data_IF_992843017531
#
_entry.id   IF_992843017531
#
_cell.length_a   1.000
_cell.length_b   1.000
_cell.length_c   1.000
_cell.angle_alpha   90.00
_cell.angle_beta   90.00
_cell.angle_gamma   90.00
#
_symmetry.space_group_name_H-M   'P 1'
#
loop_
_entity.id
_entity.type
_entity.pdbx_description
1 polymer ?
#
# COMPACT_ATOMS: atom_id res chain seq x y z
N UNK A 1 9.24 -25.08 -7.32
CA UNK A 1 9.71 -26.29 -7.50
C UNK A 1 10.47 -27.03 -6.58
N UNK A 2 11.80 -26.14 -6.70
CA UNK A 2 12.95 -27.08 -5.82
C UNK A 2 12.96 -26.41 -4.25
N UNK A 3 12.15 -25.62 -3.86
CA UNK A 3 12.06 -25.67 -2.40
C UNK A 3 11.78 -26.97 -1.76
N UNK A 4 10.42 -27.91 -2.73
CA UNK A 4 10.01 -28.88 -1.79
C UNK A 4 11.03 -30.50 -2.39
N UNK A 5 11.99 -29.96 -3.03
CA UNK A 5 13.33 -31.46 -3.61
C UNK A 5 14.08 -31.71 -2.07
N UNK A 6 13.94 -30.61 -1.34
CA UNK A 6 15.09 -30.55 0.00
C UNK A 6 14.19 -31.20 1.27
N UNK A 7 12.99 -31.74 1.35
CA UNK A 7 12.48 -33.06 2.25
C UNK A 7 12.29 -32.57 3.81
N UNK A 8 11.35 -32.50 3.92
CA UNK A 8 10.67 -32.55 4.94
C UNK A 8 9.44 -31.25 5.53
N UNK A 9 9.28 -30.81 4.60
CA UNK A 9 8.07 -29.51 4.29
C UNK A 9 6.76 -30.01 4.60
N UNK A 10 6.19 -30.43 5.63
CA UNK A 10 4.92 -30.17 5.53
C UNK A 10 3.95 -29.07 5.46
N UNK A 11 3.52 -28.92 4.43
CA UNK A 11 2.59 -27.64 4.33
C UNK A 11 1.13 -28.25 4.14
N UNK A 12 0.29 -27.43 4.57
CA UNK A 12 -1.06 -27.47 4.82
C UNK A 12 -1.57 -26.90 3.83
N UNK A 13 -2.50 -27.51 2.66
CA UNK A 13 -3.28 -27.30 1.61
C UNK A 13 -4.11 -26.33 2.11
N UNK A 14 -4.48 -24.79 1.52
CA UNK A 14 -5.77 -24.34 1.08
C UNK A 14 -6.51 -24.74 1.04
N UNK A 15 -7.95 -24.77 1.25
CA UNK A 15 -9.25 -25.53 0.30
C UNK A 15 -9.37 -24.58 -1.13
N UNK A 16 -8.93 -25.79 -1.97
CA UNK A 16 -9.15 -25.55 -3.40
C UNK A 16 -7.74 -26.31 -3.92
N UNK A 17 -6.79 -26.64 -2.65
CA UNK A 17 -5.14 -27.35 -3.21
C UNK A 17 -4.48 -26.48 -3.39
N UNK A 18 -4.46 -25.76 -3.55
CA UNK A 18 -3.76 -24.32 -3.41
C UNK A 18 -2.90 -24.12 -2.20
N UNK A 19 -1.53 -24.03 -2.65
CA UNK A 19 -0.24 -23.56 -1.58
C UNK A 19 -0.35 -22.49 -0.89
N UNK A 20 -0.46 -22.38 0.29
CA UNK A 20 -0.28 -21.67 1.39
C UNK A 20 1.07 -20.29 1.32
N UNK A 21 0.88 -19.07 0.71
CA UNK A 21 2.28 -18.79 0.50
C UNK A 21 3.16 -18.37 1.62
N UNK A 22 1.98 -17.71 2.50
CA UNK A 22 3.11 -17.61 4.08
C UNK A 22 3.42 -18.93 4.80
N UNK A 23 3.12 -19.68 4.55
CA UNK A 23 3.44 -20.82 4.80
C UNK A 23 5.19 -21.29 4.29
N UNK A 24 4.85 -21.02 2.56
CA UNK A 24 5.80 -21.18 1.74
C UNK A 24 7.19 -20.31 1.92
N UNK A 25 7.24 -18.89 2.36
CA UNK A 25 7.76 -17.93 2.78
C UNK A 25 8.54 -19.04 4.32
N UNK A 26 7.67 -19.48 5.21
CA UNK A 26 8.29 -19.80 6.15
C UNK A 26 9.36 -21.05 6.14
N UNK A 27 8.61 -22.13 5.04
CA UNK A 27 9.29 -23.01 4.83
C UNK A 27 11.04 -22.73 3.98
N UNK A 28 10.78 -22.01 3.23
CA UNK A 28 12.28 -20.69 2.94
C UNK A 28 12.71 -20.33 4.13
N UNK A 29 12.89 -19.53 5.13
CA UNK A 29 13.07 -18.86 6.28
C UNK A 29 13.23 -19.95 7.18
N UNK A 30 13.21 -21.29 6.76
CA UNK A 30 13.67 -22.63 7.69
C UNK A 30 14.78 -23.50 7.66
N UNK A 31 15.16 -23.42 6.08
CA UNK A 31 16.19 -23.82 5.01
C UNK A 31 17.69 -22.83 5.56
N UNK A 32 18.01 -22.22 6.78
CA UNK A 32 19.08 -21.25 7.01
C UNK A 32 18.78 -22.08 8.70
N UNK A 33 20.22 -21.76 9.27
CA UNK A 33 20.86 -21.53 10.73
C UNK A 33 19.91 -20.97 11.14
N UNK A 34 19.76 -19.64 10.87
CA UNK A 34 19.43 -18.44 11.92
C UNK A 34 18.01 -17.94 10.79
N UNK A 35 17.43 -16.97 11.80
CA UNK A 35 16.45 -16.01 11.30
C UNK A 35 16.43 -15.18 9.52
N UNK A 36 17.96 -14.18 10.42
CA UNK A 36 17.95 -13.51 9.15
C UNK A 36 18.77 -14.25 8.45
N UNK A 37 19.45 -15.13 8.15
CA UNK A 37 20.09 -15.39 6.97
C UNK A 37 18.72 -15.96 6.10
N UNK A 38 17.37 -16.92 7.23
CA UNK A 38 16.40 -17.39 6.07
C UNK A 38 15.42 -16.54 5.85
N UNK A 39 15.26 -15.15 6.19
CA UNK A 39 14.96 -13.70 5.32
C UNK A 39 15.53 -13.31 4.64
N UNK A 40 17.06 -13.22 4.38
CA UNK A 40 17.73 -12.72 3.59
C UNK A 40 17.93 -13.84 2.30
N UNK A 41 17.38 -14.93 2.51
CA UNK A 41 17.57 -16.00 1.34
C UNK A 41 16.14 -15.65 0.89
N UNK A 42 14.80 -15.72 1.31
CA UNK A 42 14.10 -15.46 0.99
C UNK A 42 13.41 -13.82 0.29
N UNK A 43 14.37 -12.92 0.53
CA UNK A 43 14.51 -11.99 -0.29
C UNK A 43 15.23 -12.06 -1.77
N UNK A 44 16.15 -13.10 -1.29
CA UNK A 44 16.80 -13.23 -2.64
C UNK A 44 16.45 -14.66 -3.49
N UNK A 45 15.48 -15.16 -2.98
CA UNK A 45 14.56 -16.91 -3.44
C UNK A 45 13.42 -15.99 -4.47
N UNK A 46 12.38 -14.90 -3.59
CA UNK A 46 11.23 -14.48 -4.13
C UNK A 46 11.05 -13.41 -5.14
N UNK A 47 10.98 -13.57 -6.22
CA UNK A 47 11.21 -12.72 -7.65
C UNK A 47 9.49 -11.91 -7.10
N UNK A 48 9.17 -10.95 -6.92
CA UNK A 48 8.23 -9.91 -6.48
C UNK A 48 8.46 -9.08 -5.42
N UNK A 49 6.89 -8.38 -4.48
CA UNK A 49 7.14 -7.69 -3.80
C UNK A 49 6.89 -8.46 -2.34
N UNK A 50 7.71 -8.47 -1.17
CA UNK A 50 7.45 -9.00 -0.09
C UNK A 50 7.87 -8.26 0.89
N UNK A 51 7.18 -7.93 2.10
CA UNK A 51 7.30 -7.46 3.06
C UNK A 51 6.66 -8.50 4.39
N UNK A 52 7.68 -8.84 5.23
CA UNK A 52 7.25 -10.14 6.28
C UNK A 52 7.61 -9.26 7.55
N UNK A 53 6.13 -9.45 8.10
CA UNK A 53 6.20 -9.32 9.96
C UNK A 53 6.43 -10.47 10.55
N UNK A 54 7.42 -10.77 11.16
CA UNK A 54 7.68 -12.39 11.53
C UNK A 54 8.07 -12.39 13.54
N UNK A 55 7.08 -12.68 13.74
CA UNK A 55 6.73 -12.88 15.53
C UNK A 55 7.20 -13.44 15.89
N UNK A 56 8.10 -13.39 16.82
CA UNK A 56 9.15 -14.68 17.56
C UNK A 56 8.88 -14.19 19.41
N UNK A 57 9.13 -15.19 19.84
CA UNK A 57 9.62 -14.64 21.67
C UNK A 57 10.79 -13.78 21.38
N UNK A 58 11.88 -13.14 20.80
CA UNK A 58 12.62 -12.21 20.99
C UNK A 58 12.13 -10.59 20.47
N UNK A 59 11.14 -10.90 19.50
CA UNK A 59 10.61 -9.67 19.23
C UNK A 59 10.02 -9.96 17.94
N UNK A 60 9.67 -8.88 17.19
CA UNK A 60 9.20 -9.05 15.91
C UNK A 60 10.22 -8.40 14.44
N UNK A 61 10.34 -9.87 14.11
CA UNK A 61 11.40 -9.47 12.92
C UNK A 61 10.57 -8.26 11.40
N UNK A 62 10.82 -7.58 10.82
CA UNK A 62 10.37 -7.11 9.37
C UNK A 62 11.26 -7.24 8.64
N UNK A 63 10.66 -7.47 7.46
CA UNK A 63 11.44 -7.37 6.53
C UNK A 63 11.00 -6.70 5.17
N UNK A 64 11.92 -6.19 4.53
CA UNK A 64 11.49 -5.38 3.63
C UNK A 64 11.88 -6.28 1.99
N UNK A 65 11.06 -6.41 0.87
CA UNK A 65 11.64 -6.92 -0.67
C UNK A 65 13.32 -6.07 -0.56
N UNK A 66 13.84 -6.84 -1.46
CA UNK A 66 14.89 -6.13 -1.94
C UNK A 66 15.25 -5.18 -2.55
N UNK A 67 14.29 -4.96 -3.37
CA UNK A 67 13.81 -3.95 -4.50
C UNK A 67 12.87 -2.70 -3.73
N UNK A 68 12.34 -2.94 -2.45
CA UNK A 68 11.60 -1.98 -1.88
C UNK A 68 10.41 -1.43 -2.00
N UNK A 69 9.63 -2.94 -2.95
CA UNK A 69 8.48 -2.08 -4.14
C UNK A 69 7.21 -2.70 -3.00
N UNK A 70 7.11 -2.78 -1.35
CA UNK A 70 6.38 -2.51 -0.51
C UNK A 70 6.70 -2.12 0.72
N UNK A 71 6.30 -0.72 0.90
CA UNK A 71 6.56 -0.06 1.81
C UNK A 71 6.20 -0.70 3.60
N UNK A 72 7.10 -0.39 3.86
CA UNK A 72 6.55 -0.69 5.63
C UNK A 72 7.58 0.41 6.81
N UNK A 73 6.72 0.92 7.17
CA UNK A 73 7.12 1.73 8.47
C UNK A 73 6.89 1.56 9.61
N UNK A 74 8.14 1.64 10.34
CA UNK A 74 7.66 1.78 12.26
C UNK A 74 7.33 3.05 12.73
N UNK A 75 5.92 3.28 13.95
CA UNK A 75 5.68 3.87 14.54
C UNK A 75 6.52 3.54 15.89
N UNK A 76 6.83 4.77 16.57
CA UNK A 76 6.95 4.95 18.01
C UNK A 76 5.99 5.88 19.09
N UNK A 77 6.23 4.99 20.29
CA UNK A 77 5.09 5.78 21.50
C UNK A 77 6.41 5.55 22.66
N UNK A 78 5.97 6.75 23.44
CA UNK A 78 7.08 6.37 24.59
C UNK A 78 7.72 4.99 24.82
N UNK A 79 6.44 4.17 25.03
CA UNK A 79 7.11 2.42 25.93
C UNK A 79 6.75 1.73 24.46
N UNK A 80 6.74 1.80 23.41
CA UNK A 80 6.48 0.73 21.93
C UNK A 80 6.56 1.11 21.37
N UNK A 81 7.07 -0.03 20.41
CA UNK A 81 7.10 0.32 18.71
C UNK A 81 6.13 -0.18 17.92
N UNK A 82 5.78 -0.11 16.78
CA UNK A 82 4.38 -0.96 15.82
C UNK A 82 5.38 -0.82 14.06
N UNK A 83 4.98 -1.43 13.62
CA UNK A 83 4.91 -1.52 11.80
C UNK A 83 4.07 -1.80 11.19
N UNK A 84 3.45 -1.27 10.09
CA UNK A 84 2.61 -0.93 9.87
C UNK A 84 2.86 -0.78 7.64
N UNK A 85 2.29 -1.10 6.91
CA UNK A 85 2.34 -0.88 5.79
C UNK A 85 2.34 0.59 5.12
N UNK A 86 1.19 0.94 6.09
CA UNK A 86 0.82 2.33 5.71
C UNK A 86 0.94 3.19 7.03
N UNK A 87 2.00 4.52 6.76
CA UNK A 87 2.03 4.96 8.42
C UNK A 87 0.57 5.69 9.53
N UNK A 88 -0.80 6.07 8.43
CA UNK A 88 -1.96 6.83 8.89
C UNK A 88 -2.01 5.40 10.42
N UNK A 89 -2.08 3.90 10.05
CA UNK A 89 -2.67 2.64 10.64
C UNK A 89 -2.22 3.20 12.00
N UNK A 90 -1.02 3.87 12.28
CA UNK A 90 -0.20 3.65 14.08
C UNK A 90 -0.49 5.37 14.31
N UNK A 91 -0.72 6.14 13.52
CA UNK A 91 -0.81 7.74 13.67
C UNK A 91 -2.25 7.68 14.44
N UNK A 92 -2.97 7.19 14.18
CA UNK A 92 -4.36 7.33 14.83
C UNK A 92 -4.29 6.61 16.64
N UNK A 93 -3.15 5.71 16.54
CA UNK A 93 -3.13 5.09 17.81
C UNK A 93 -2.34 5.96 18.85
N UNK A 94 -2.19 7.30 18.36
CA UNK A 94 -0.84 8.13 19.11
C UNK A 94 0.38 7.36 18.68
N UNK A 95 1.07 6.68 17.68
CA UNK A 95 2.47 6.52 17.54
C UNK A 95 2.84 8.00 16.07
N UNK A 96 3.76 8.27 16.88
CA UNK A 96 4.34 8.49 15.52
C UNK A 96 5.95 7.95 14.56
N UNK A 97 5.94 8.35 13.64
CA UNK A 97 7.03 8.29 12.53
C UNK A 97 8.20 8.50 13.33
N UNK A 98 9.08 6.55 12.81
CA UNK A 98 10.13 6.59 13.46
C UNK A 98 11.08 5.95 12.41
N UNK A 99 10.97 5.21 11.21
CA UNK A 99 11.49 4.51 10.81
C UNK A 99 10.79 3.96 9.57
N UNK A 100 11.28 4.33 8.13
CA UNK A 100 10.32 3.47 7.20
C UNK A 100 12.00 2.51 6.12
N UNK A 101 11.52 1.18 6.36
CA UNK A 101 12.47 0.52 5.99
C UNK A 101 13.24 0.82 4.69
N UNK A 102 14.43 0.45 4.49
CA UNK A 102 14.43 0.54 3.01
C UNK A 102 14.33 -0.93 2.24
N UNK A 103 15.29 -1.14 0.88
CA UNK A 103 15.08 -1.92 -0.03
C UNK A 103 16.40 -2.91 0.66
N UNK A 104 15.71 -4.11 0.90
CA UNK A 104 16.18 -5.50 1.30
C UNK A 104 16.42 -5.00 3.47
N UNK A 105 16.04 -4.28 3.80
CA UNK A 105 16.95 -4.02 5.02
C UNK A 105 15.74 -4.75 6.05
N UNK A 106 16.39 -5.68 7.03
CA UNK A 106 15.83 -6.03 7.75
C UNK A 106 16.47 -5.40 9.55
N UNK A 107 14.97 -5.31 10.55
CA UNK A 107 15.14 -5.13 11.45
C UNK A 107 14.53 -5.85 12.59
N UNK A 108 14.99 -5.90 13.98
CA UNK A 108 14.41 -6.53 15.30
C UNK A 108 13.97 -5.65 16.25
N UNK A 109 12.43 -5.26 16.10
CA UNK A 109 11.26 -4.61 17.48
C UNK A 109 11.46 -5.32 18.55
N UNK A 110 11.76 -5.04 19.72
CA UNK A 110 11.57 -5.07 20.69
C UNK A 110 10.38 -3.93 21.53
N UNK A 111 10.15 -3.99 22.88
CA UNK A 111 9.16 -3.23 23.49
C UNK A 111 10.11 -1.87 23.45
N UNK A 112 11.28 -1.98 23.53
CA UNK A 112 12.54 -1.04 24.38
C UNK A 112 13.22 -0.56 23.20
N UNK A 113 13.31 -1.23 21.90
CA UNK A 113 14.43 -0.91 20.65
C UNK A 113 13.56 -1.60 19.25
N UNK A 114 14.48 -0.71 18.44
CA UNK A 114 14.78 -0.95 16.97
C UNK A 114 16.18 -1.34 16.60
N UNK A 115 16.54 -2.65 16.14
CA UNK A 115 17.62 -3.02 16.07
C UNK A 115 17.81 -3.32 14.53
N UNK A 116 18.79 -3.12 13.72
CA UNK A 116 18.80 -3.44 11.88
C UNK A 116 20.19 -4.74 11.90
N UNK A 117 19.29 -5.65 11.62
CA UNK A 117 20.17 -6.58 11.41
C UNK A 117 20.70 -7.12 10.02
N UNK A 118 20.44 -6.67 8.92
CA UNK A 118 20.73 -6.12 7.65
C UNK A 118 20.91 -4.96 6.84
N UNK A 119 21.42 -3.76 6.65
CA UNK A 119 20.96 -3.15 6.00
C UNK A 119 20.55 -2.51 5.04
N UNK A 120 19.72 -1.73 4.63
CA UNK A 120 19.11 -1.56 3.01
C UNK A 120 20.13 -1.35 2.07
N UNK A 121 19.87 -1.66 0.83
CA UNK A 121 20.15 -1.54 -0.77
C UNK A 121 20.14 -0.43 -1.03
N UNK A 122 20.51 0.12 -1.81
CA UNK A 122 20.80 1.01 -3.15
C UNK A 122 19.08 1.27 -4.07
N UNK A 123 19.07 0.11 -4.79
CA UNK A 123 17.94 -0.26 -5.92
C UNK A 123 16.67 -0.26 -5.07
N UNK A 124 16.26 0.95 -5.17
CA UNK A 124 14.96 0.81 -5.56
C UNK A 124 13.73 0.90 -6.52
N UNK A 125 12.65 0.08 -6.26
CA UNK A 125 11.67 -0.16 -7.90
C UNK A 125 9.98 0.17 -6.88
N UNK A 126 9.86 1.07 -6.16
CA UNK A 126 9.10 1.44 -5.70
C UNK A 126 7.49 1.62 -6.68
N UNK A 127 7.05 1.05 -6.46
CA UNK A 127 5.34 1.33 -7.80
C UNK A 127 5.16 2.72 -7.51
N UNK A 128 4.92 4.09 -8.19
CA UNK A 128 4.23 4.87 -8.07
C UNK A 128 2.71 4.93 -7.83
N UNK A 129 2.27 3.73 -8.31
CA UNK A 129 0.60 3.42 -8.12
C UNK A 129 -0.06 3.49 -6.80
N UNK A 130 1.40 3.49 -5.65
CA UNK A 130 1.24 3.87 -4.36
C UNK A 130 0.42 5.07 -3.82
N UNK A 131 1.16 6.18 -4.79
CA UNK A 131 0.73 7.24 -4.65
C UNK A 131 -0.79 7.85 -5.46
N UNK A 132 -0.65 7.41 -6.40
CA UNK A 132 -1.47 7.49 -7.47
C UNK A 132 -2.94 7.17 -7.23
N UNK A 133 -3.11 6.34 -6.99
CA UNK A 133 -4.36 5.60 -6.47
C UNK A 133 -4.45 4.50 -5.06
N UNK A 134 -3.21 3.85 -4.89
CA UNK A 134 -3.94 2.73 -3.63
C UNK A 134 -3.91 3.38 -2.17
N UNK A 135 -2.58 4.16 -2.32
CA UNK A 135 -2.44 5.00 -1.10
C UNK A 135 -3.22 5.85 -0.08
N UNK A 136 -3.56 5.07 1.11
CA UNK A 136 -4.79 6.00 2.04
C UNK A 136 -3.95 7.85 1.95
N UNK A 137 -4.81 8.90 2.06
CA UNK A 137 -4.29 10.05 1.35
C UNK A 137 -3.89 10.44 2.43
N UNK A 138 -3.80 10.05 4.01
CA UNK A 138 -3.10 10.87 4.95
C UNK A 138 -1.82 10.05 5.40
N UNK A 139 -1.10 8.66 4.54
CA UNK A 139 -0.27 7.93 4.41
C UNK A 139 1.05 9.16 3.41
N UNK A 140 2.37 8.67 4.08
CA UNK A 140 3.49 9.14 3.29
C UNK A 140 4.26 8.21 3.29
N UNK A 141 5.13 7.64 1.50
CA UNK A 141 6.46 6.63 1.50
C UNK A 141 7.41 7.16 0.74
N UNK A 142 8.49 7.00 1.35
CA UNK A 142 9.75 7.56 1.18
C UNK A 142 9.29 8.99 1.30
N UNK A 143 9.24 9.65 2.45
CA UNK A 143 8.85 11.15 2.51
C UNK A 143 7.92 12.05 2.15
N UNK A 144 7.22 11.19 0.67
CA UNK A 144 6.43 12.24 -0.12
C UNK A 144 5.11 11.66 0.38
N UNK A 145 3.77 12.86 0.39
CA UNK A 145 2.47 12.72 1.30
C UNK A 145 2.18 12.38 -0.75
N UNK A 146 0.69 11.17 0.28
CA UNK A 146 0.10 10.64 -0.85
C UNK A 146 -0.80 11.98 -1.51
N UNK A 147 -1.28 12.45 -0.40
CA UNK A 147 -2.66 13.77 -0.63
C UNK A 147 -1.56 14.61 -1.43
N UNK A 148 -0.41 15.35 -0.97
CA UNK A 148 0.07 16.30 -1.79
C UNK A 148 0.60 15.54 -2.99
N UNK A 149 1.09 15.02 -3.50
CA UNK A 149 1.24 14.14 -4.72
C UNK A 149 0.15 14.20 -6.00
N UNK A 150 -1.07 13.56 -5.57
CA UNK A 150 -2.13 13.83 -6.26
C UNK A 150 -2.45 15.34 -6.35
N UNK A 151 -2.64 16.35 -5.47
CA UNK A 151 -2.73 17.64 -5.79
C UNK A 151 -1.56 18.07 -6.88
N UNK A 152 -0.43 17.77 -6.75
CA UNK A 152 0.87 18.17 -7.39
C UNK A 152 0.39 17.69 -9.03
N UNK A 153 0.01 16.32 -9.23
CA UNK A 153 -0.60 15.67 -10.22
C UNK A 153 -1.64 16.50 -11.27
N UNK A 154 -2.35 16.86 -10.11
CA UNK A 154 -3.62 17.67 -10.61
C UNK A 154 -3.28 18.59 -11.34
N UNK A 155 -2.10 19.86 -10.74
CA UNK A 155 -1.64 21.15 -11.36
C UNK A 155 -1.25 21.00 -12.09
N UNK A 156 -0.34 19.69 -12.43
CA UNK A 156 0.68 19.31 -13.48
C UNK A 156 -0.54 19.38 -14.95
N UNK A 157 -1.23 18.19 -14.76
CA UNK A 157 -2.86 18.19 -15.58
C UNK A 157 -3.18 19.60 -16.16
N UNK A 158 -3.41 20.41 -15.39
CA UNK A 158 -3.96 21.55 -15.47
C UNK A 158 -3.11 22.56 -16.67
N UNK A 159 -1.57 22.63 -16.26
CA UNK A 159 -0.93 23.26 -17.15
C UNK A 159 -0.50 23.09 -18.33
N UNK A 160 -1.00 21.47 -19.21
CA UNK A 160 -0.59 20.88 -20.15
C UNK A 160 -1.96 20.63 -20.91
N UNK A 161 -3.14 20.75 -20.28
CA UNK A 161 -4.29 20.90 -20.85
C UNK A 161 -4.82 21.84 -21.29
N UNK A 162 -5.85 22.30 -22.24
CA UNK A 162 -6.08 23.56 -23.43
C UNK A 162 -7.78 22.99 -23.34
N UNK A 163 -8.18 22.38 -22.43
CA UNK A 163 -9.84 22.31 -21.98
C UNK A 163 -9.96 23.71 -21.24
N UNK A 164 -11.29 24.09 -21.88
CA UNK A 164 -12.53 25.47 -20.87
C UNK A 164 -13.32 25.14 -20.56
N UNK A 165 -13.62 23.96 -19.48
CA UNK A 165 -14.72 23.47 -18.64
C UNK A 165 -15.13 24.65 -17.46
N UNK A 166 -16.70 24.37 -17.68
CA UNK A 166 -17.38 25.45 -16.65
C UNK A 166 -17.18 24.29 -14.96
N UNK A 167 -16.72 23.39 -14.90
CA UNK A 167 -16.40 23.09 -13.49
C UNK A 167 -14.97 21.92 -14.01
N UNK A 168 -14.22 21.77 -12.50
CA UNK A 168 -13.66 20.24 -12.19
C UNK A 168 -14.10 19.62 -11.75
N UNK A 169 -14.37 18.08 -11.53
CA UNK A 169 -15.15 17.07 -10.96
C UNK A 169 -13.92 15.90 -10.56
N UNK A 170 -14.02 15.84 -9.54
CA UNK A 170 -13.45 14.18 -9.43
C UNK A 170 -14.36 13.37 -8.95
N UNK A 171 -13.79 11.91 -9.57
CA UNK A 171 -14.14 11.02 -9.38
C UNK A 171 -13.95 10.57 -7.64
N UNK A 172 -15.09 10.42 -7.07
CA UNK A 172 -14.87 10.06 -5.64
C UNK A 172 -14.59 8.44 -5.49
N UNK A 173 -13.65 7.88 -4.37
CA UNK A 173 -12.97 9.38 -3.49
C UNK A 173 -11.37 9.74 -4.12
N UNK A 174 -10.82 8.41 -4.70
CA UNK A 174 -9.34 8.99 -5.15
C UNK A 174 -9.27 9.71 -6.27
N UNK A 175 -10.24 10.56 -7.76
CA UNK A 175 -10.01 11.28 -8.20
C UNK A 175 -10.33 13.05 -7.43
N UNK A 176 -11.00 12.82 -6.36
CA UNK A 176 -11.23 14.16 -5.47
C UNK A 176 -9.53 15.03 -5.69
N UNK A 177 -8.44 14.35 -4.87
CA UNK A 177 -7.37 15.16 -4.46
C UNK A 177 -6.55 16.20 -6.02
N UNK A 178 -6.78 14.88 -6.91
CA UNK A 178 -6.19 15.26 -8.19
C UNK A 178 -6.54 16.79 -8.82
N UNK A 179 -8.37 16.12 -8.78
CA UNK A 179 -9.30 17.25 -9.32
C UNK A 179 -9.32 18.74 -8.56
N UNK A 180 -9.15 18.97 -7.20
CA UNK A 180 -8.89 20.16 -6.77
C UNK A 180 -7.27 20.59 -7.12
N UNK A 181 -6.50 19.50 -6.81
CA UNK A 181 -5.13 19.88 -7.60
C UNK A 181 -5.50 20.93 -8.92
N UNK A 182 -5.78 20.43 -9.97
CA UNK A 182 -6.29 20.60 -11.27
C UNK A 182 -7.28 21.79 -10.97
N UNK A 183 -8.34 21.80 -10.25
CA UNK A 183 -8.85 23.37 -10.42
C UNK A 183 -8.28 24.30 -9.83
N UNK A 184 -7.29 24.17 -8.63
CA UNK A 184 -6.27 25.06 -8.00
C UNK A 184 -5.53 25.94 -9.53
N UNK A 185 -4.95 24.88 -9.92
CA UNK A 185 -3.90 25.45 -10.62
C UNK A 185 -4.95 26.04 -12.10
N UNK A 186 -5.88 25.92 -12.42
CA UNK A 186 -6.49 26.18 -13.85
C UNK A 186 -7.18 27.73 -13.23
N UNK A 187 -7.75 27.87 -11.63
CA UNK A 187 -8.61 28.43 -11.52
C UNK A 187 -9.58 28.38 -11.86
N UNK A 188 -10.75 27.06 -12.46
CA UNK A 188 -11.14 26.53 -12.46
C UNK A 188 -12.16 26.20 -11.28
N UNK A 189 -14.15 26.65 -11.11
CA UNK A 189 -14.30 26.22 -10.21
C UNK A 189 -14.26 24.54 -9.92
N UNK A 190 -13.78 24.19 -8.56
CA UNK A 190 -14.24 22.32 -8.22
C UNK A 190 -15.52 22.29 -7.76
N UNK A 191 -15.96 21.41 -8.32
CA UNK A 191 -17.60 20.58 -7.77
C UNK A 191 -17.45 19.64 -7.42
N UNK A 192 -18.76 18.72 -7.10
CA UNK A 192 -18.95 17.97 -6.50
C UNK A 192 -20.41 17.01 -6.84
N UNK A 193 -20.27 17.61 -8.37
CA UNK A 193 -21.39 16.27 -8.89
C UNK A 193 -21.55 14.85 -8.49
N UNK A 194 -20.62 14.14 -8.35
CA UNK A 194 -20.35 12.64 -7.81
C UNK A 194 -20.40 12.66 -6.87
N UNK A 195 -21.69 12.12 -6.04
CA UNK A 195 -21.46 11.49 -4.24
C UNK A 195 -21.12 10.39 -4.46
N UNK A 196 -20.12 9.53 -3.69
CA UNK A 196 -20.08 7.89 -3.78
C UNK A 196 -20.98 7.51 -2.31
N UNK A 197 -21.97 6.23 -2.50
CA UNK A 197 -22.49 5.73 -1.72
C UNK A 197 -21.61 4.88 -1.14
N UNK A 198 -21.33 5.15 0.23
CA UNK A 198 -20.51 4.57 1.39
C UNK A 198 -20.84 2.91 1.46
N UNK A 199 -22.87 2.89 1.98
CA UNK A 199 -23.03 1.57 3.15
C UNK A 199 -23.02 -0.06 2.30
N UNK A 200 -22.63 0.22 0.85
CA UNK A 200 -22.77 -1.33 0.56
C UNK A 200 -22.05 -2.04 -0.67
N UNK A 201 -21.08 -1.79 -1.03
CA UNK A 201 -20.28 -2.69 -2.00
C UNK A 201 -18.78 -2.62 -1.94
N UNK A 202 -18.88 -4.30 -2.40
CA UNK A 202 -16.75 -3.92 -3.12
C UNK A 202 -16.91 -3.09 -4.00
N UNK A 203 -15.45 -3.08 -4.87
CA UNK A 203 -15.27 -2.70 -5.76
C UNK A 203 -15.90 -3.31 -6.77
N UNK A 204 -16.36 -2.47 -7.68
CA UNK A 204 -17.48 -2.41 -8.83
C UNK A 204 -17.06 -2.85 -9.92
N UNK A 205 -15.39 -3.44 -10.17
CA UNK A 205 -14.93 -3.93 -10.92
C UNK A 205 -14.74 -5.69 -10.35
N UNK A 206 -14.71 -6.01 -9.25
CA UNK A 206 -14.65 -7.50 -8.86
C UNK A 206 -15.40 -8.57 -9.21
N UNK A 207 -17.08 -8.11 -9.67
CA UNK A 207 -17.96 -9.50 -10.24
C UNK A 207 -17.41 -10.15 -11.27
N UNK A 208 -17.20 -10.76 -11.85
CA UNK A 208 -17.33 -11.54 -12.75
C UNK A 208 -18.45 -11.07 -14.23
N UNK A 209 -19.53 -11.24 -13.39
CA UNK A 209 -20.51 -11.04 -14.29
C UNK A 209 -20.53 -9.39 -14.50
N UNK A 210 -20.91 -8.84 -15.97
CA UNK A 210 -20.92 -7.42 -16.58
C UNK A 210 -22.10 -6.91 -16.26
N UNK A 211 -23.05 -7.55 -15.73
CA UNK A 211 -24.74 -6.74 -15.94
C UNK A 211 -24.21 -6.82 -13.65
N UNK A 212 -23.86 -7.01 -12.88
CA UNK A 212 -23.62 -7.17 -11.77
C UNK A 212 -22.89 -6.21 -11.53
N UNK A 213 -21.59 -5.70 -12.34
CA UNK A 213 -20.72 -4.88 -12.62
C UNK A 213 -21.70 -3.10 -12.55
N UNK A 214 -22.43 -3.37 -13.72
CA UNK A 214 -22.93 -2.50 -14.28
C UNK A 214 -24.03 -2.04 -13.15
N UNK A 215 -24.59 -2.51 -12.24
CA UNK A 215 -25.50 -2.26 -11.57
C UNK A 215 -25.03 -1.64 -10.17
N UNK A 216 -23.59 -2.41 -9.61
CA UNK A 216 -22.78 -1.93 -8.77
C UNK A 216 -22.49 -0.53 -9.08
N UNK A 217 -21.96 0.15 -9.95
CA UNK A 217 -21.76 1.09 -10.59
C UNK A 217 -22.13 2.11 -10.59
N UNK A 218 -23.35 1.55 -11.02
CA UNK A 218 -24.81 2.58 -11.06
C UNK A 218 -25.20 2.85 -9.74
N UNK A 219 -25.23 2.15 -8.13
CA UNK A 219 -25.46 2.51 -7.74
C UNK A 219 -24.89 3.03 -6.57
N UNK A 220 -23.47 2.80 -6.99
CA UNK A 220 -22.49 3.06 -6.09
C UNK A 220 -21.98 4.77 -6.29
N UNK A 221 -22.09 5.68 -7.26
CA UNK A 221 -22.05 7.02 -7.85
C UNK A 221 -23.55 7.39 -8.14
N UNK A 222 -23.33 8.70 -7.13
CA UNK A 222 -25.15 8.76 -7.62
C UNK A 222 -24.60 10.83 -7.59
N UNK A 223 -25.53 10.86 -9.36
CA UNK A 223 -25.05 12.44 -9.51
C UNK A 223 -26.35 13.42 -8.70
N UNK A 224 -25.16 14.58 -8.79
CA UNK A 224 -25.94 15.29 -7.64
C UNK A 224 -26.58 16.46 -9.36
N UNK A 225 -27.92 16.62 -9.79
CA UNK A 225 -28.43 17.05 -10.83
C UNK A 225 -28.09 18.61 -11.35
N UNK A 226 -28.10 19.05 -10.20
CA UNK A 226 -28.10 20.54 -10.11
C UNK A 226 -26.85 21.13 -10.04
N UNK A 227 -25.69 20.09 -9.87
CA UNK A 227 -24.44 20.49 -9.98
C UNK A 227 -24.02 19.84 -12.04
N UNK A 228 -24.99 19.59 -12.48
CA UNK A 228 -24.64 18.52 -13.78
C UNK A 228 -25.37 19.18 -14.97
N UNK A 229 -25.09 21.01 -14.32
CA UNK A 229 -26.38 21.74 -15.63
C UNK A 229 -25.78 21.55 -17.15
N UNK A 230 -26.72 21.42 -17.92
CA UNK A 230 -26.44 22.09 -19.45
C UNK A 230 -26.05 23.38 -20.06
#
# INVERSE_FOLDING_TARGET
>A
KNVFANGNTHLLEMSGGDLNATELVAAIINQKENLVEGLQYAQELIEGSMTILLMTPRGIYVSRDKLGRTPVAIGKKEDAFCAAFECFAYLNLGYTDYKELGPGEIVVMTPESVTTLSKPGTDMKICAFLWVYFGYPSSSYEGVSVEKMRYNCGALLAKRDNVEPDIVAGVPDSGTAHAIGYANASGIPFSRPFIKYTPTWPRSFMPTIQSQRNLIAKMKLIPVHDLIKD
#
